data_IF_972992840031
#
_entry.id   IF_972992840031
#
_cell.length_a   1.000
_cell.length_b   1.000
_cell.length_c   1.000
_cell.angle_alpha   90.00
_cell.angle_beta   90.00
_cell.angle_gamma   90.00
#
_symmetry.space_group_name_H-M   'P 1'
#
loop_
_entity.id
_entity.type
_entity.pdbx_description
1 polymer ?
#
# COMPACT_ATOMS: atom_id res chain seq x y z
N UNK A 1 -12.92 -17.71 -7.51
CA UNK A 1 -13.03 -16.21 -6.13
C UNK A 1 -12.17 -15.72 -6.86
N UNK A 2 -12.60 -14.86 -7.46
CA UNK A 2 -10.99 -13.12 -7.88
C UNK A 2 -10.67 -12.84 -7.32
N UNK A 3 -9.03 -12.77 -6.90
CA UNK A 3 -8.12 -12.84 -5.64
C UNK A 3 -8.15 -10.97 -5.67
N UNK A 4 -8.92 -10.80 -4.99
CA UNK A 4 -8.59 -9.02 -4.70
C UNK A 4 -7.65 -8.49 -5.31
N UNK A 5 -6.19 -9.20 -4.68
CA UNK A 5 -5.15 -8.62 -4.50
C UNK A 5 -4.40 -8.47 -5.68
N UNK A 6 -5.07 -9.06 -6.88
CA UNK A 6 -4.69 -9.42 -8.04
C UNK A 6 -5.15 -8.30 -8.89
N UNK A 7 -6.52 -8.30 -8.39
CA UNK A 7 -7.45 -7.01 -9.28
C UNK A 7 -6.50 -5.80 -9.22
N UNK A 8 -6.37 -5.47 -7.41
CA UNK A 8 -5.71 -4.21 -7.38
C UNK A 8 -4.51 -4.29 -8.40
N UNK A 9 -3.62 -5.06 -7.89
CA UNK A 9 -2.17 -5.11 -8.61
C UNK A 9 -2.27 -4.55 -10.27
N UNK A 10 -2.87 -5.45 -10.87
CA UNK A 10 -3.57 -5.36 -12.42
C UNK A 10 -3.99 -3.63 -12.54
N UNK A 11 -4.65 -2.94 -12.07
CA UNK A 11 -4.87 -1.23 -11.50
C UNK A 11 -3.82 -0.57 -11.34
N UNK A 12 -2.89 -0.67 -10.56
CA UNK A 12 -1.68 -0.62 -10.10
C UNK A 12 -1.24 -0.70 -11.87
N UNK A 13 -0.97 -1.72 -12.14
CA UNK A 13 0.16 -1.88 -13.42
C UNK A 13 -0.44 -1.14 -14.46
N UNK A 14 -1.74 -0.57 -15.00
CA UNK A 14 -2.18 -0.03 -15.35
C UNK A 14 -1.92 1.41 -15.61
N UNK A 15 -2.08 2.01 -14.45
CA UNK A 15 -1.94 3.56 -13.76
C UNK A 15 -0.21 3.64 -14.69
N UNK A 16 0.63 2.16 -14.04
CA UNK A 16 2.04 2.69 -14.11
C UNK A 16 2.46 2.55 -15.83
N UNK A 17 1.42 1.85 -16.50
CA UNK A 17 1.27 1.73 -18.03
C UNK A 17 1.55 3.42 -18.92
N UNK A 18 -0.03 3.57 -18.12
CA UNK A 18 -0.88 4.92 -18.94
C UNK A 18 0.08 5.99 -18.34
N UNK A 19 0.52 6.18 -17.27
CA UNK A 19 1.22 7.39 -16.67
C UNK A 19 2.52 7.47 -16.02
N UNK A 20 3.50 6.32 -16.56
CA UNK A 20 4.84 5.89 -15.77
C UNK A 20 4.66 6.02 -14.11
N UNK A 21 3.59 6.06 -13.24
CA UNK A 21 3.13 6.05 -12.46
C UNK A 21 2.27 6.00 -11.84
N UNK A 22 1.76 5.72 -10.28
CA UNK A 22 0.39 4.92 -10.04
C UNK A 22 0.15 5.46 -8.48
N UNK A 23 -0.87 5.68 -8.23
CA UNK A 23 -1.03 6.51 -6.96
C UNK A 23 -2.24 5.35 -6.56
N UNK A 24 -1.56 4.63 -4.91
CA UNK A 24 -2.81 4.11 -3.88
C UNK A 24 -3.41 4.34 -3.18
N UNK A 25 -4.38 4.73 -2.94
CA UNK A 25 -4.70 5.73 -1.47
C UNK A 25 -5.57 4.23 -0.46
N UNK A 26 -5.52 4.16 0.57
CA UNK A 26 -5.54 2.71 1.70
C UNK A 26 -6.06 3.01 2.41
N UNK A 27 -7.49 1.99 3.26
CA UNK A 27 -7.61 2.19 5.10
C UNK A 27 -6.64 1.49 5.59
N UNK A 28 -6.98 1.96 6.82
CA UNK A 28 -6.10 0.75 7.79
C UNK A 28 -7.34 -0.44 8.39
N UNK A 29 -7.44 -0.83 9.22
CA UNK A 29 -7.73 -1.91 10.58
C UNK A 29 -7.32 -3.16 9.41
N UNK A 30 -7.69 -4.48 10.27
CA UNK A 30 -6.92 -5.78 10.04
C UNK A 30 -7.49 -6.08 8.18
N UNK A 31 -8.94 -5.80 7.71
CA UNK A 31 -9.51 -6.81 6.72
C UNK A 31 -8.28 -6.66 5.56
N UNK A 32 -7.13 -5.21 5.29
CA UNK A 32 -6.68 -5.51 4.51
C UNK A 32 -5.25 -6.08 4.49
N UNK A 33 -4.65 -6.21 5.95
CA UNK A 33 -3.29 -6.82 5.95
C UNK A 33 -3.40 -8.53 5.16
N UNK A 34 -4.22 -8.89 4.95
CA UNK A 34 -3.72 -9.86 3.72
C UNK A 34 -3.35 -9.60 2.32
N UNK A 35 -4.37 -8.59 1.71
CA UNK A 35 -4.25 -7.57 0.73
C UNK A 35 -3.00 -7.27 0.71
N UNK A 36 -2.59 -6.21 1.17
CA UNK A 36 -1.27 -5.49 1.78
C UNK A 36 0.05 -6.67 1.30
N UNK A 37 0.09 -7.79 2.56
CA UNK A 37 1.28 -8.99 2.14
C UNK A 37 0.95 -9.35 0.88
N UNK A 38 -0.08 -10.01 0.66
CA UNK A 38 -0.01 -10.38 -1.06
C UNK A 38 0.62 -9.19 -2.24
N UNK A 39 0.29 -7.91 -2.08
CA UNK A 39 1.00 -6.90 -2.92
C UNK A 39 1.96 -6.96 -2.52
N UNK A 40 2.53 -6.91 -1.65
CA UNK A 40 4.30 -6.49 -1.06
C UNK A 40 4.79 -7.59 -1.61
N UNK A 41 4.37 -8.85 -1.62
CA UNK A 41 4.81 -10.03 -2.63
C UNK A 41 5.48 -9.68 -4.05
N UNK A 42 4.38 -9.21 -4.68
CA UNK A 42 3.64 -8.85 -6.19
C UNK A 42 4.99 -7.89 -7.06
N UNK A 43 6.07 -8.63 -7.97
CA UNK A 43 7.02 -7.39 -8.58
C UNK A 43 6.72 -6.50 -9.28
N UNK A 44 6.55 -5.18 -8.94
CA UNK A 44 6.49 -4.26 -10.33
C UNK A 44 7.71 -2.82 -9.61
N UNK A 45 7.61 -1.77 -10.66
CA UNK A 45 8.03 -0.55 -10.73
C UNK A 45 7.24 -0.03 -9.18
N UNK A 46 7.82 -0.37 -8.14
CA UNK A 46 7.27 -0.10 -6.76
C UNK A 46 7.72 1.50 -6.67
N UNK A 47 8.95 1.90 -6.81
CA UNK A 47 9.51 3.10 -6.81
C UNK A 47 8.59 4.20 -7.64
N UNK A 48 7.95 3.90 -8.16
CA UNK A 48 6.64 4.59 -9.15
C UNK A 48 5.50 4.70 -8.94
N UNK A 49 5.29 3.75 -7.49
CA UNK A 49 4.05 3.85 -6.96
C UNK A 49 3.98 5.03 -5.68
N UNK A 50 3.28 5.75 -5.43
CA UNK A 50 2.90 7.05 -4.16
C UNK A 50 2.01 5.50 -3.33
N UNK A 51 1.70 5.65 -2.28
CA UNK A 51 0.88 4.96 -1.38
C UNK A 51 0.41 6.15 -0.10
N UNK A 52 -0.57 6.40 0.19
CA UNK A 52 -1.10 7.33 1.25
C UNK A 52 -2.05 6.65 2.26
N UNK A 53 -2.87 7.24 2.84
CA UNK A 53 -4.11 6.99 3.88
C UNK A 53 -5.02 7.38 3.65
N UNK A 54 -6.30 7.09 3.47
CA UNK A 54 -7.39 8.20 3.61
C UNK A 54 -7.82 8.60 4.88
N UNK A 55 -7.39 8.07 5.97
CA UNK A 55 -7.34 8.38 7.31
C UNK A 55 -6.55 7.82 8.46
N UNK A 56 -6.01 8.22 9.06
CA UNK A 56 -5.21 7.64 9.93
C UNK A 56 -5.72 8.36 11.66
N UNK A 57 -4.93 8.13 12.87
CA UNK A 57 -5.23 8.39 13.83
C UNK A 57 -4.41 9.49 14.62
N UNK A 58 -4.47 10.11 15.11
CA UNK A 58 -3.48 11.08 15.80
C UNK A 58 -2.87 10.83 17.05
N UNK A 59 -1.79 9.88 16.83
CA UNK A 59 -1.35 8.98 17.37
C UNK A 59 -0.12 8.98 17.30
N UNK A 60 1.18 9.10 17.84
CA UNK A 60 2.73 8.69 17.39
C UNK A 60 3.02 7.33 16.47
N UNK A 61 3.74 7.15 15.55
CA UNK A 61 3.66 6.39 14.29
C UNK A 61 3.94 4.82 14.52
N UNK A 62 4.16 4.90 15.94
CA UNK A 62 4.86 3.45 16.27
C UNK A 62 3.64 2.68 17.48
N UNK A 63 2.74 3.56 17.63
CA UNK A 63 1.47 2.78 17.84
C UNK A 63 0.34 1.85 17.54
N UNK A 64 0.22 1.03 18.21
CA UNK A 64 -0.61 -0.15 17.43
C UNK A 64 -1.59 0.47 16.56
N UNK A 65 -2.66 1.52 17.52
CA UNK A 65 -3.62 2.07 16.50
C UNK A 65 -3.02 2.68 15.31
N UNK A 66 -1.84 3.08 14.60
CA UNK A 66 -1.55 3.75 13.79
C UNK A 66 -1.47 3.14 12.41
N UNK A 67 -2.32 3.14 11.78
CA UNK A 67 -2.59 3.09 10.56
C UNK A 67 -1.57 3.28 9.41
N UNK A 68 -0.83 3.71 9.73
CA UNK A 68 0.86 4.42 9.42
C UNK A 68 2.05 3.60 9.29
N UNK A 69 1.39 2.99 10.93
CA UNK A 69 2.41 1.40 11.08
C UNK A 69 2.17 0.46 10.84
N UNK A 70 0.77 0.01 10.40
CA UNK A 70 -0.18 -0.89 10.21
C UNK A 70 0.55 -1.18 8.26
N UNK A 71 0.48 -0.26 7.51
CA UNK A 71 0.93 0.03 6.36
C UNK A 71 2.17 -0.16 5.97
N UNK A 72 3.06 0.40 6.58
CA UNK A 72 4.81 -0.01 7.06
C UNK A 72 5.20 -1.27 7.16
N UNK A 73 4.25 -2.04 7.82
CA UNK A 73 5.03 -3.51 8.59
C UNK A 73 4.19 -4.75 7.62
N UNK A 74 3.46 -3.85 7.03
CA UNK A 74 2.49 -4.97 5.84
C UNK A 74 2.36 -4.76 4.12
N UNK A 75 2.22 -3.39 3.81
CA UNK A 75 2.12 -3.20 2.53
C UNK A 75 3.40 -3.08 1.74
N UNK A 76 4.86 -2.19 3.13
CA UNK A 76 5.80 -1.36 2.23
C UNK A 76 6.90 -2.09 2.84
N UNK A 77 6.76 -3.22 2.55
CA UNK A 77 7.77 -4.57 2.81
C UNK A 77 8.23 -5.35 1.68
N UNK A 78 9.43 -6.23 1.46
CA UNK A 78 9.29 -7.28 0.79
C UNK A 78 9.93 -6.52 -0.78
N UNK A 79 8.90 -6.70 -1.89
CA UNK A 79 9.24 -5.99 -3.10
C UNK A 79 8.85 -4.72 -3.18
N UNK A 80 7.54 -4.19 -2.63
CA UNK A 80 7.31 -3.15 -2.03
C UNK A 80 7.64 -2.22 -1.33
N UNK A 81 8.83 -2.84 -0.93
CA UNK A 81 9.81 -1.94 0.21
C UNK A 81 10.16 -0.44 -0.68
N UNK A 82 10.27 -0.11 -1.68
CA UNK A 82 10.53 1.18 -2.60
C UNK A 82 9.99 1.82 -3.25
N UNK A 83 8.35 1.62 -2.79
CA UNK A 83 7.01 2.51 -2.79
C UNK A 83 7.00 3.54 -2.18
N UNK A 84 6.81 5.04 -2.46
CA UNK A 84 7.17 6.10 -1.98
C UNK A 84 5.83 6.03 -0.94
N UNK A 85 5.64 6.56 0.37
CA UNK A 85 4.87 6.89 1.07
C UNK A 85 4.69 8.24 1.35
N UNK A 86 3.79 8.94 1.68
CA UNK A 86 3.34 10.01 1.81
C UNK A 86 2.03 9.66 3.40
N UNK A 87 2.85 10.44 4.47
CA UNK A 87 2.50 10.57 5.57
C UNK A 87 0.98 11.88 5.67
N UNK A 88 0.14 11.18 6.35
CA UNK A 88 -0.70 12.38 7.12
C UNK A 88 -1.05 12.56 8.09
N UNK A 89 -0.07 12.25 8.61
CA UNK A 89 0.29 12.02 10.50
C UNK A 89 1.02 13.30 10.45
#
# INVERSE_FOLDING_TARGET
MENISHTIFNELEKGLCENAQSTFIVSGGSSPVQIFRELSAMQTRWSNITISLVDDRVVNVNHDDSNEKLVNETLITDKAKDANYISIC
#
